data_IF_889451618620
#
_entry.id   IF_889451618620
#
_cell.length_a   1.000
_cell.length_b   1.000
_cell.length_c   1.000
_cell.angle_alpha   90.00
_cell.angle_beta   90.00
_cell.angle_gamma   90.00
#
_symmetry.space_group_name_H-M   'P 1'
#
loop_
_entity.id
_entity.type
_entity.pdbx_description
1 polymer ?
#
# COMPACT_ATOMS: atom_id res chain seq x y z
N UNK A 1 -9.95 -0.44 18.74
CA UNK A 1 -9.02 0.11 17.88
C UNK A 1 -8.07 1.44 17.58
N UNK A 2 -7.32 1.70 18.56
CA UNK A 2 -6.41 2.56 18.66
C UNK A 2 -5.39 2.17 17.82
N UNK A 3 -5.09 0.72 17.19
CA UNK A 3 -3.49 0.08 16.43
C UNK A 3 -3.99 0.05 14.76
N UNK A 4 -4.97 0.68 14.48
CA UNK A 4 -4.72 1.03 12.54
C UNK A 4 -5.02 2.34 12.62
N UNK A 5 -5.26 2.66 11.52
CA UNK A 5 -5.42 3.28 10.37
C UNK A 5 -6.46 4.11 10.79
N UNK A 6 -7.49 3.21 11.50
CA UNK A 6 -8.90 3.36 11.99
C UNK A 6 -10.27 4.57 10.89
N UNK A 7 -9.91 4.14 9.39
CA UNK A 7 -10.38 5.25 8.83
C UNK A 7 -12.09 5.16 9.02
N UNK A 8 -12.96 5.97 8.77
CA UNK A 8 -14.36 5.65 7.98
C UNK A 8 -14.55 3.80 7.28
N UNK A 9 -15.80 3.45 7.24
CA UNK A 9 -16.01 2.70 6.00
C UNK A 9 -16.36 2.83 5.10
N UNK A 10 -15.60 2.72 4.03
CA UNK A 10 -16.48 3.15 2.31
C UNK A 10 -18.18 3.24 2.16
N UNK A 11 -18.15 4.19 1.57
CA UNK A 11 -19.44 4.78 0.89
C UNK A 11 -20.08 5.29 -0.30
N UNK A 12 -20.67 4.67 -0.96
CA UNK A 12 -21.29 5.68 -2.24
C UNK A 12 -21.45 7.46 -2.43
N UNK A 13 -21.15 7.49 -1.50
CA UNK A 13 -21.79 8.99 -1.00
C UNK A 13 -20.91 9.51 0.11
N UNK A 14 -19.43 9.30 0.13
CA UNK A 14 -18.17 9.92 0.69
C UNK A 14 -18.36 11.47 1.13
N UNK A 15 -18.66 11.19 2.68
CA UNK A 15 -18.71 13.07 2.99
C UNK A 15 -16.65 13.37 3.20
N UNK A 16 -16.31 14.02 2.75
CA UNK A 16 -14.90 14.65 2.45
C UNK A 16 -14.51 15.11 4.20
N UNK A 17 -13.71 14.29 4.43
CA UNK A 17 -12.25 14.44 5.59
C UNK A 17 -11.77 15.65 5.81
N UNK A 18 -11.80 16.12 4.79
CA UNK A 18 -10.50 17.27 5.31
C UNK A 18 -8.84 16.95 4.88
N UNK A 19 -9.24 15.48 4.78
CA UNK A 19 -7.66 14.49 5.37
C UNK A 19 -7.43 14.12 4.15
N UNK A 20 -5.67 13.66 4.30
CA UNK A 20 -5.34 13.20 3.37
C UNK A 20 -4.43 11.66 3.55
N UNK A 21 -4.31 10.50 2.75
CA UNK A 21 -3.83 9.78 3.49
C UNK A 21 -2.49 9.29 2.14
N UNK A 22 -1.52 8.89 2.92
CA UNK A 22 -0.27 8.09 1.86
C UNK A 22 -0.57 6.54 1.75
N UNK A 23 -0.45 6.51 0.29
CA UNK A 23 -0.36 5.06 0.12
C UNK A 23 0.85 5.34 -0.28
N UNK A 24 1.91 4.46 0.20
CA UNK A 24 3.21 4.43 -0.43
C UNK A 24 3.10 2.94 -1.75
N UNK A 25 3.70 2.70 -2.20
CA UNK A 25 3.73 1.60 -3.62
C UNK A 25 2.26 1.65 -4.33
N UNK A 26 1.01 2.85 -4.79
CA UNK A 26 -0.11 2.23 -5.03
C UNK A 26 -0.40 1.77 -6.20
N UNK A 27 0.79 1.62 -7.20
CA UNK A 27 0.60 0.47 -8.40
C UNK A 27 0.51 -0.91 -8.13
N UNK A 28 0.60 -1.46 -6.48
CA UNK A 28 0.70 -3.08 -6.46
C UNK A 28 -1.12 -3.05 -6.02
N UNK A 29 -1.08 -4.14 -6.21
CA UNK A 29 -2.64 -4.69 -5.83
C UNK A 29 -3.43 -4.26 -4.70
N UNK A 30 -2.04 -4.40 -3.46
CA UNK A 30 -3.01 -3.99 -2.33
C UNK A 30 -3.00 -2.33 -2.36
N UNK A 31 -2.23 -1.70 -3.03
CA UNK A 31 -2.33 -0.21 -3.45
C UNK A 31 -3.57 0.30 -4.40
N UNK A 32 -3.47 -0.12 -5.35
CA UNK A 32 -4.63 -0.08 -5.98
C UNK A 32 -6.07 0.11 -5.55
N UNK A 33 -6.65 -0.73 -4.96
CA UNK A 33 -7.22 -1.19 -4.05
C UNK A 33 -7.70 -0.59 -2.75
N UNK A 34 -6.56 0.15 -1.95
CA UNK A 34 -6.65 1.00 -1.05
C UNK A 34 -6.34 2.41 -1.36
N UNK A 35 -6.48 3.19 -2.94
CA UNK A 35 -6.43 3.99 -3.22
C UNK A 35 -7.75 4.37 -3.48
N UNK A 36 -8.84 3.68 -4.00
CA UNK A 36 -10.12 3.74 -4.08
C UNK A 36 -10.95 3.33 -2.88
N UNK A 37 -10.26 2.50 -1.68
CA UNK A 37 -11.37 2.21 -0.36
C UNK A 37 -10.98 3.89 0.37
N UNK A 38 -10.04 4.32 0.23
CA UNK A 38 -9.47 5.34 0.92
C UNK A 38 -10.66 7.00 0.41
N UNK A 39 -10.81 7.26 -1.05
CA UNK A 39 -12.07 7.83 -1.54
C UNK A 39 -13.10 7.40 -1.55
N UNK A 40 -13.57 5.94 -1.12
CA UNK A 40 -14.94 5.76 -0.84
C UNK A 40 -15.14 6.32 0.54
N UNK A 41 -13.86 6.28 1.21
CA UNK A 41 -14.38 6.90 2.91
C UNK A 41 -13.87 7.88 2.97
N UNK A 42 -14.17 9.01 2.15
CA UNK A 42 -13.71 10.65 2.14
C UNK A 42 -12.50 11.11 2.18
N UNK A 43 -11.53 10.17 1.59
CA UNK A 43 -9.83 10.73 2.37
C UNK A 43 -9.51 11.11 0.26
N UNK A 44 -8.71 12.33 0.48
CA UNK A 44 -7.94 12.29 -0.71
C UNK A 44 -6.78 11.70 -0.70
N UNK A 45 -6.02 11.09 -1.74
CA UNK A 45 -5.08 10.42 -1.70
C UNK A 45 -4.06 10.90 -2.32
N UNK A 46 -2.53 10.96 -1.83
CA UNK A 46 -1.48 11.17 -2.52
C UNK A 46 -0.87 9.57 -2.12
N UNK A 47 -0.07 8.87 -3.35
CA UNK A 47 0.61 8.09 -3.77
C UNK A 47 1.38 8.04 -4.07
N UNK A 48 2.37 6.71 -4.50
CA UNK A 48 4.23 6.89 -5.32
C UNK A 48 3.78 5.50 -6.33
N UNK A 49 4.83 5.85 -7.09
CA UNK A 49 4.61 4.72 -8.76
C UNK A 49 5.52 5.08 -9.09
N UNK A 50 6.00 3.80 -10.17
CA UNK A 50 6.92 4.52 -11.62
C UNK A 50 6.19 5.53 -12.34
N UNK A 51 6.87 6.53 -12.88
CA UNK A 51 6.51 7.43 -13.78
C UNK A 51 5.32 7.09 -14.86
N UNK A 52 5.40 5.83 -15.41
CA UNK A 52 4.80 5.19 -16.35
C UNK A 52 3.11 4.95 -16.10
N UNK A 53 3.33 4.54 -14.79
CA UNK A 53 2.11 4.52 -13.68
C UNK A 53 1.27 5.01 -12.99
N UNK A 54 2.21 6.52 -13.49
CA UNK A 54 1.16 7.79 -12.67
C UNK A 54 -0.02 8.20 -12.90
N UNK A 55 -0.24 8.07 -14.64
CA UNK A 55 -1.77 8.27 -15.20
C UNK A 55 -2.75 7.02 -14.43
N UNK A 56 -2.62 6.07 -14.26
CA UNK A 56 -3.41 5.31 -13.98
C UNK A 56 -3.99 5.20 -12.62
N UNK A 57 -2.55 5.62 -11.30
CA UNK A 57 -3.25 5.94 -10.56
C UNK A 57 -4.08 7.39 -10.30
N UNK A 58 -4.04 8.34 -10.68
CA UNK A 58 -4.45 9.65 -10.80
C UNK A 58 -5.53 9.19 -11.25
N UNK A 59 -5.97 7.85 -12.37
CA UNK A 59 -7.73 7.52 -12.77
C UNK A 59 -8.01 6.53 -11.67
N UNK A 60 -7.52 6.07 -11.03
CA UNK A 60 -8.44 5.51 -9.35
C UNK A 60 -8.29 6.23 -8.73
N UNK A 61 -8.25 7.43 -9.04
CA UNK A 61 -8.50 9.05 -8.07
C UNK A 61 -7.54 9.30 -7.08
N UNK A 62 -6.09 9.28 -7.12
CA UNK A 62 -4.94 9.96 -6.79
C UNK A 62 -4.64 10.53 -7.02
N UNK A 63 -4.89 12.08 -5.88
CA UNK A 63 -4.73 13.48 -6.32
C UNK A 63 -3.13 13.70 -6.96
N UNK A 64 -2.15 13.34 -6.09
CA UNK A 64 -0.81 13.07 -6.26
C UNK A 64 -0.04 12.11 -6.38
N UNK A 65 0.75 11.91 -7.19
CA UNK A 65 1.59 10.43 -7.49
C UNK A 65 3.04 11.09 -7.88
N UNK A 66 3.56 10.63 -6.74
CA UNK A 66 5.29 10.65 -7.20
C UNK A 66 6.43 9.31 -7.28
N UNK A 67 7.26 9.48 -8.07
CA UNK A 67 8.43 8.44 -8.39
C UNK A 67 8.86 8.25 -7.36
N UNK A 68 8.67 6.91 -6.56
CA UNK A 68 9.16 6.27 -5.62
C UNK A 68 10.74 6.12 -5.50
N UNK A 69 11.62 6.24 -6.80
CA UNK A 69 12.85 6.08 -7.23
C UNK A 69 13.87 7.71 -7.36
N UNK A 70 12.81 8.36 -6.82
CA UNK A 70 13.51 10.54 -7.20
C UNK A 70 14.50 9.89 -5.84
N UNK A 71 15.21 11.24 -5.34
CA UNK A 71 16.10 10.69 -4.71
C UNK A 71 15.56 12.11 -3.78
N UNK A 72 14.34 13.07 -4.27
CA UNK A 72 13.99 14.29 -3.47
C UNK A 72 12.20 13.47 -3.19
N UNK A 73 12.16 12.07 -3.24
CA UNK A 73 10.68 12.04 -3.16
C UNK A 73 9.71 12.21 -1.80
N UNK A 74 10.91 12.17 -0.75
CA UNK A 74 10.41 12.49 0.77
C UNK A 74 9.89 13.93 0.91
N UNK A 75 10.96 14.49 0.36
CA UNK A 75 10.54 16.33 0.52
C UNK A 75 9.68 16.86 -0.50
N UNK A 76 9.22 16.37 -1.76
CA UNK A 76 8.49 16.52 -2.50
C UNK A 76 7.16 16.44 -1.91
N UNK A 77 6.85 15.06 -1.39
CA UNK A 77 5.91 14.69 -0.51
C UNK A 77 5.79 15.25 0.67
N UNK A 78 6.07 15.77 1.31
CA UNK A 78 6.38 16.18 2.89
C UNK A 78 5.97 17.76 1.80
N UNK A 79 6.44 18.53 1.10
CA UNK A 79 6.17 19.95 0.28
C UNK A 79 4.52 19.63 -0.14
N UNK A 80 3.85 18.42 -0.37
CA UNK A 80 2.70 18.30 -0.93
C UNK A 80 1.47 18.33 0.32
N UNK A 81 2.43 17.47 1.65
CA UNK A 81 1.27 17.65 2.39
C UNK A 81 1.56 19.70 3.79
N UNK A 82 2.28 19.96 2.95
CA UNK A 82 2.30 21.63 3.53
C UNK A 82 0.73 22.25 4.16
N UNK A 83 -0.32 22.09 3.26
CA UNK A 83 -1.56 22.43 3.53
C UNK A 83 -2.60 21.37 3.72
N UNK A 84 -2.11 20.55 4.10
CA UNK A 84 -2.92 18.86 4.44
C UNK A 84 -2.85 18.28 5.26
N UNK A 85 -3.51 18.24 6.06
CA UNK A 85 -3.97 17.10 7.45
C UNK A 85 -3.63 15.55 6.62
N UNK A 86 -2.72 14.88 7.39
CA UNK A 86 -2.55 13.36 7.02
C UNK A 86 -3.43 12.85 7.69
N UNK A 87 -3.77 11.41 7.04
CA UNK A 87 -4.41 10.65 7.92
C UNK A 87 -3.79 9.73 8.36
N UNK A 88 -2.63 9.57 7.97
CA UNK A 88 -1.77 8.48 8.30
C UNK A 88 -1.27 7.79 6.76
N UNK A 89 -0.55 6.75 7.04
CA UNK A 89 0.46 5.88 5.43
C UNK A 89 0.08 4.94 5.65
N UNK A 90 0.12 4.36 4.47
CA UNK A 90 -0.21 2.45 3.87
C UNK A 90 1.02 2.43 3.30
N UNK A 91 2.07 1.64 3.54
CA UNK A 91 3.54 1.57 3.45
C UNK A 91 3.46 0.12 2.78
N UNK A 92 4.41 -0.13 1.37
CA UNK A 92 3.52 -1.36 0.55
C UNK A 92 5.53 -0.86 -0.46
N UNK A 93 5.86 -2.52 -0.21
CA UNK A 93 6.96 -2.65 -0.71
C UNK A 93 8.34 -2.58 -0.06
N UNK A 94 9.39 -3.09 -0.37
CA UNK A 94 10.84 -3.06 0.30
C UNK A 94 10.86 -1.44 0.80
N UNK A 95 11.46 -1.18 1.73
CA UNK A 95 11.86 0.44 1.79
C UNK A 95 11.14 1.52 2.49
N UNK A 96 10.01 0.58 1.70
CA UNK A 96 8.47 2.34 1.93
C UNK A 96 8.46 2.55 3.49
N UNK A 97 8.89 1.55 4.43
CA UNK A 97 7.95 2.18 5.91
C UNK A 97 9.45 3.15 6.00
N UNK A 98 10.67 2.70 6.04
CA UNK A 98 11.47 3.85 6.81
C UNK A 98 11.22 5.44 5.77
N UNK A 99 10.67 5.27 4.32
CA UNK A 99 10.48 6.54 3.90
C UNK A 99 9.13 6.89 4.61
N UNK A 100 8.19 6.29 4.51
CA UNK A 100 6.83 6.81 5.72
C UNK A 100 6.98 7.66 6.27
N UNK A 101 8.08 6.98 7.84
CA UNK A 101 8.45 7.64 8.68
C UNK A 101 8.70 8.95 8.02
N UNK A 102 10.07 8.66 7.45
CA UNK A 102 10.55 10.68 7.47
C UNK A 102 9.10 11.52 7.10
N UNK A 103 8.17 10.76 6.11
CA UNK A 103 7.20 11.59 5.49
C UNK A 103 6.17 12.09 6.61
N UNK A 104 5.80 11.41 7.61
CA UNK A 104 4.88 11.55 8.52
C UNK A 104 5.67 12.19 9.55
N UNK A 105 6.78 12.13 9.93
CA UNK A 105 7.83 13.03 10.75
C UNK A 105 7.61 14.45 10.24
N UNK A 106 7.57 14.85 9.31
CA UNK A 106 7.37 16.40 8.55
C UNK A 106 6.17 16.70 8.61
N UNK A 107 4.90 15.98 8.48
CA UNK A 107 3.31 16.52 8.20
C UNK A 107 2.61 16.29 9.67
N UNK A 108 1.66 17.76 9.37
CA UNK A 108 0.64 17.27 10.45
C UNK A 108 -0.29 16.83 10.30
N UNK A 109 -1.18 16.22 11.76
CA UNK A 109 -2.07 14.83 11.73
C UNK A 109 -1.83 13.63 12.33
N UNK A 110 -2.43 12.48 11.64
CA UNK A 110 -2.26 11.03 12.51
C UNK A 110 -1.00 10.85 11.96
N UNK A 111 0.04 10.26 12.22
CA UNK A 111 1.12 9.58 11.90
C UNK A 111 1.34 8.07 12.41
N UNK A 112 -0.12 7.56 12.27
CA UNK A 112 0.24 6.47 12.05
C UNK A 112 0.38 5.34 10.40
N UNK A 113 1.40 4.46 10.88
CA UNK A 113 1.78 3.45 9.13
C UNK A 113 0.96 1.86 9.32
N UNK A 114 0.43 2.28 8.55
CA UNK A 114 0.14 0.40 8.55
C UNK A 114 0.59 0.10 7.56
N UNK A 115 1.89 -1.22 8.07
CA UNK A 115 2.48 -2.01 7.16
C UNK A 115 1.87 -3.08 6.44
N UNK A 116 2.03 -3.27 5.05
CA UNK A 116 1.52 -4.51 4.40
C UNK A 116 2.62 -5.02 3.67
N UNK A 117 4.08 -4.78 3.94
CA UNK A 117 5.26 -5.40 3.94
C UNK A 117 6.08 -5.47 5.42
N UNK A 118 6.87 -6.57 4.82
CA UNK A 118 8.38 -6.85 5.70
C UNK A 118 9.12 -6.33 4.67
N UNK A 119 10.52 -5.23 5.42
CA UNK A 119 11.35 -5.22 4.52
C UNK A 119 12.16 -6.11 5.04
N UNK A 120 12.45 -7.00 3.78
CA UNK A 120 13.40 -7.68 3.94
C UNK A 120 15.04 -7.35 3.76
N UNK A 121 16.03 -8.26 4.44
CA UNK A 121 17.31 -7.44 3.55
C UNK A 121 17.82 -7.29 2.44
N UNK A 122 19.05 -6.64 1.88
CA UNK A 122 19.52 -6.67 0.78
C UNK A 122 20.22 -7.90 0.54
N UNK A 123 20.36 -8.65 1.38
CA UNK A 123 21.02 -9.93 1.01
C UNK A 123 20.01 -11.26 -0.02
N UNK A 124 18.57 -10.55 0.91
CA UNK A 124 17.43 -11.51 -0.16
C UNK A 124 16.97 -12.69 1.09
N UNK A 125 16.62 -13.38 0.96
CA UNK A 125 16.43 -15.04 1.72
C UNK A 125 17.54 -15.59 1.73
N UNK A 126 17.29 -16.40 2.86
CA UNK A 126 18.15 -17.24 2.94
C UNK A 126 18.53 -18.42 2.11
N UNK A 127 19.62 -19.06 1.48
CA UNK A 127 19.69 -20.21 0.53
C UNK A 127 19.59 -21.54 0.99
N UNK A 128 20.32 -21.28 2.29
CA UNK A 128 20.83 -22.41 2.91
C UNK A 128 20.80 -22.15 4.37
N UNK A 129 21.49 -23.60 5.30
CA UNK A 129 21.13 -22.89 6.73
C UNK A 129 22.47 -22.25 7.49
N UNK A 130 23.25 -21.87 6.73
CA UNK A 130 24.67 -20.95 7.18
C UNK A 130 24.50 -19.97 7.16
N UNK A 131 23.26 -19.49 6.15
CA UNK A 131 22.97 -17.76 5.36
C UNK A 131 21.88 -17.27 6.76
N UNK A 132 21.15 -18.51 7.32
CA UNK A 132 19.95 -18.28 8.53
C UNK A 132 20.73 -17.02 9.28
N UNK A 133 21.42 -17.47 10.25
CA UNK A 133 22.19 -16.63 11.80
C UNK A 133 21.67 -14.74 10.91
N UNK A 134 23.14 -14.73 9.87
CA UNK A 134 23.10 -13.27 9.52
C UNK A 134 22.22 -12.76 8.88
N UNK A 135 21.23 -13.40 7.83
CA UNK A 135 19.91 -13.06 7.50
C UNK A 135 19.30 -12.25 8.75
N UNK A 136 19.21 -13.61 10.28
CA UNK A 136 17.99 -13.09 11.12
C UNK A 136 18.94 -11.89 11.90
N UNK A 137 19.98 -11.36 12.18
CA UNK A 137 20.65 -10.60 12.45
C UNK A 137 20.24 -9.64 12.06
N UNK A 138 20.33 -9.18 10.00
CA UNK A 138 19.87 -8.11 9.54
C UNK A 138 18.27 -7.60 9.84
N UNK A 139 17.36 -8.61 9.85
CA UNK A 139 16.28 -8.51 10.21
C UNK A 139 16.57 -7.91 11.62
N UNK A 140 16.67 -8.35 12.71
CA UNK A 140 16.77 -7.79 13.89
C UNK A 140 17.22 -6.26 13.64
N UNK A 141 18.43 -6.00 13.41
CA UNK A 141 19.12 -4.75 12.88
C UNK A 141 17.48 -3.72 12.20
N UNK A 142 17.36 -3.94 10.95
CA UNK A 142 16.11 -3.58 10.45
C UNK A 142 14.67 -3.12 11.49
N UNK A 143 14.52 -3.94 12.30
CA UNK A 143 13.75 -3.84 12.89
C UNK A 143 14.12 -2.87 14.26
N UNK A 144 15.02 -3.02 14.41
CA UNK A 144 15.86 -1.96 16.01
C UNK A 144 15.65 -0.45 15.40
N UNK A 145 16.20 -0.44 13.76
CA UNK A 145 16.63 0.71 13.44
C UNK A 145 15.50 1.70 13.55
N UNK A 146 14.12 0.99 12.89
CA UNK A 146 12.68 1.17 12.10
C UNK A 146 12.19 1.74 13.51
N UNK A 147 11.99 0.96 14.89
CA UNK A 147 11.62 1.80 15.66
C UNK A 147 11.95 2.73 16.45
N UNK A 148 13.71 3.03 16.47
CA UNK A 148 14.08 3.83 16.93
C UNK A 148 13.90 5.33 15.86
N UNK A 149 13.96 4.64 14.64
CA UNK A 149 13.60 6.16 14.19
C UNK A 149 11.87 6.43 13.96
N UNK A 150 11.22 5.42 14.01
CA UNK A 150 10.08 6.07 14.08
C UNK A 150 9.39 6.52 15.64
N UNK A 151 9.87 6.53 16.61
CA UNK A 151 9.95 7.24 17.96
C UNK A 151 10.42 8.33 17.85
N UNK A 152 11.79 8.78 17.38
CA UNK A 152 12.40 10.12 17.05
C UNK A 152 11.56 11.45 16.07
N UNK A 153 10.65 10.63 15.16
CA UNK A 153 9.85 11.21 14.55
C UNK A 153 8.29 11.09 15.08
N UNK A 154 8.38 10.64 16.17
CA UNK A 154 6.90 10.34 16.67
C UNK A 154 5.79 9.84 15.92
N UNK A 155 6.02 8.88 15.14
CA UNK A 155 5.17 7.98 14.28
C UNK A 155 5.10 6.58 14.92
N UNK A 156 3.92 6.41 14.45
CA UNK A 156 3.88 4.88 15.48
C UNK A 156 3.38 3.76 13.98
N UNK A 157 3.63 2.85 14.08
CA UNK A 157 2.86 1.82 13.62
C UNK A 157 2.62 0.25 13.72
N UNK A 158 1.87 -0.31 12.80
CA UNK A 158 1.26 -1.61 12.76
C UNK A 158 1.51 -2.59 11.39
N UNK A 159 1.77 -3.46 11.84
CA UNK A 159 2.29 -4.52 10.85
C UNK A 159 0.40 -5.15 10.38
N UNK A 160 -0.18 -5.08 9.12
CA UNK A 160 -0.73 -5.35 8.91
C UNK A 160 -1.12 -6.32 8.04
N UNK A 161 -2.26 -7.46 8.53
CA UNK A 161 -2.71 -9.38 7.81
C UNK A 161 -3.72 -8.78 7.34
N UNK A 162 -4.43 -9.62 6.20
CA UNK A 162 -5.00 -9.61 5.37
C UNK A 162 -6.46 -10.51 6.19
N UNK A 163 -5.72 -11.44 7.24
CA UNK A 163 -6.55 -12.28 8.20
C UNK A 163 -7.17 -11.18 9.30
N UNK A 164 -7.09 -10.28 9.52
CA UNK A 164 -7.67 -9.41 10.35
C UNK A 164 -8.59 -8.72 10.25
N UNK A 165 -9.33 -9.03 9.00
CA UNK A 165 -10.62 -8.75 8.22
C UNK A 165 -11.64 -10.39 8.33
N UNK A 166 -10.82 -10.77 8.69
CA UNK A 166 -12.02 -12.11 9.08
C UNK A 166 -12.98 -12.53 9.94
N UNK A 167 -14.11 -12.53 9.82
CA UNK A 167 -14.71 -12.35 11.03
C UNK A 167 -15.45 -11.14 12.09
N UNK A 168 -14.51 -9.50 11.25
CA UNK A 168 -15.15 -8.57 12.18
C UNK A 168 -15.86 -8.12 11.10
N UNK A 169 -16.49 -6.89 11.54
CA UNK A 169 -17.49 -5.99 10.94
C UNK A 169 -16.70 -5.11 9.65
N UNK A 170 -15.86 -4.50 9.60
CA UNK A 170 -15.02 -4.24 8.20
C UNK A 170 -15.19 -4.80 7.39
N UNK A 171 -14.60 -6.31 7.79
CA UNK A 171 -14.86 -7.12 6.76
C UNK A 171 -16.26 -7.39 5.97
N UNK A 172 -17.16 -7.73 6.55
CA UNK A 172 -18.78 -7.76 6.10
C UNK A 172 -18.70 -6.08 5.34
N UNK A 173 -18.74 -4.74 6.01
CA UNK A 173 -18.98 -3.78 5.14
C UNK A 173 -18.35 -3.69 4.09
N UNK A 174 -17.26 -4.00 3.80
CA UNK A 174 -16.42 -3.95 2.68
C UNK A 174 -17.30 -4.70 1.51
N UNK A 175 -16.87 -6.30 1.69
CA UNK A 175 -17.04 -7.33 1.09
C UNK A 175 -18.69 -7.72 0.44
N UNK A 176 -19.09 -7.53 1.51
CA UNK A 176 -21.05 -7.24 1.57
C UNK A 176 -21.47 -6.37 1.29
N UNK A 177 -21.47 -5.35 1.72
CA UNK A 177 -22.02 -3.81 2.23
C UNK A 177 -22.02 -3.26 0.86
N UNK A 178 -20.50 -3.16 0.52
CA UNK A 178 -19.61 -1.48 -0.28
C UNK A 178 -19.96 -2.28 -1.46
N UNK A 179 -18.45 -3.36 -1.81
CA UNK A 179 -18.21 -3.29 -3.20
C UNK A 179 -19.39 -4.38 -3.88
N UNK A 180 -19.83 -4.91 -3.65
CA UNK A 180 -21.10 -5.56 -4.74
C UNK A 180 -21.75 -4.68 -5.70
N UNK A 181 -22.17 -3.38 -5.15
CA UNK A 181 -22.66 -2.63 -5.56
C UNK A 181 -21.52 -1.49 -6.64
N UNK A 182 -20.76 -1.27 -5.61
CA UNK A 182 -19.60 0.13 -6.58
C UNK A 182 -19.13 -0.77 -7.32
N UNK A 183 -18.65 -2.05 -7.73
CA UNK A 183 -18.06 -2.56 -8.67
C UNK A 183 -19.40 -2.77 -9.76
N UNK A 184 -21.00 -2.71 -9.29
CA UNK A 184 -21.76 -2.31 -10.20
C UNK A 184 -22.23 -1.50 -10.96
N UNK A 185 -21.84 -0.31 -10.38
CA UNK A 185 -21.89 1.11 -10.75
C UNK A 185 -20.86 1.32 -11.26
N UNK A 186 -19.64 0.77 -11.17
CA UNK A 186 -18.58 1.49 -11.63
C UNK A 186 -17.34 2.27 -11.16
N UNK A 187 -17.82 2.89 -9.93
CA UNK A 187 -17.32 3.34 -9.29
C UNK A 187 -16.20 2.73 -8.30
N UNK A 188 -15.98 1.89 -8.29
CA UNK A 188 -14.77 0.85 -7.41
C UNK A 188 -14.79 0.12 -9.03
N UNK A 189 -13.46 -0.10 -9.13
CA UNK A 189 -12.66 -0.89 -10.23
C UNK A 189 -11.86 -1.85 -10.17
N UNK A 190 -12.03 -3.34 -10.47
CA UNK A 190 -11.04 -4.25 -10.42
C UNK A 190 -9.75 -4.04 -10.11
N UNK A 191 -8.84 -3.54 -9.54
CA UNK A 191 -7.39 -2.90 -9.97
C UNK A 191 -6.65 -4.23 -9.12
N UNK A 192 -4.80 -4.18 -10.17
CA UNK A 192 -4.28 -3.61 -11.14
C UNK A 192 -5.39 -4.57 -12.40
N UNK A 193 -5.11 -3.85 -13.66
CA UNK A 193 -6.01 -4.77 -14.85
C UNK A 193 -5.52 -5.95 -15.27
N UNK A 194 -6.24 -7.24 -15.28
CA UNK A 194 -6.05 -8.68 -15.49
C UNK A 194 -5.14 -8.11 -16.70
N UNK A 195 -3.78 -9.36 -16.75
CA UNK A 195 -3.36 -9.70 -17.96
C UNK A 195 -3.51 -10.89 -18.33
N UNK A 196 -4.15 -11.52 -19.29
CA UNK A 196 -4.66 -13.07 -19.34
C UNK A 196 -3.67 -13.59 -19.93
N UNK A 197 -3.14 -14.47 -19.70
CA UNK A 197 -1.52 -15.62 -19.99
C UNK A 197 -2.22 -16.63 -20.97
N UNK A 198 -3.36 -16.93 -20.91
CA UNK A 198 -3.93 -18.18 -21.30
C UNK A 198 -4.97 -18.77 -20.64
N UNK A 199 -5.35 -20.14 -21.68
CA UNK A 199 -6.85 -20.94 -20.74
C UNK A 199 -6.29 -22.31 -20.51
N UNK A 200 -6.53 -22.82 -19.41
CA UNK A 200 -6.12 -24.08 -19.07
C UNK A 200 -5.13 -24.28 -17.88
N UNK A 201 -4.58 -25.41 -17.28
CA UNK A 201 -4.31 -24.88 -16.14
C UNK A 201 -2.85 -25.28 -16.55
N UNK A 202 -2.45 -25.56 -18.00
CA UNK A 202 -1.03 -25.95 -18.71
C UNK A 202 -0.22 -24.58 -18.41
N UNK A 203 -1.07 -23.33 -18.70
CA UNK A 203 -0.29 -22.07 -18.43
C UNK A 203 -0.09 -21.47 -17.47
N UNK A 204 -0.33 -22.07 -16.18
CA UNK A 204 -0.07 -21.86 -14.55
C UNK A 204 1.87 -22.10 -14.33
N UNK A 205 2.42 -22.54 -15.09
CA UNK A 205 4.27 -22.41 -14.91
C UNK A 205 4.41 -21.27 -15.38
N UNK A 206 4.04 -20.87 -16.45
CA UNK A 206 4.26 -19.60 -17.51
C UNK A 206 3.56 -18.46 -16.92
N UNK A 207 2.66 -18.69 -16.57
CA UNK A 207 1.90 -17.19 -15.18
C UNK A 207 2.98 -17.18 -14.37
N UNK A 208 3.61 -17.92 -13.37
CA UNK A 208 4.25 -18.02 -12.37
C UNK A 208 5.47 -17.33 -12.55
N UNK A 209 5.96 -17.54 -13.55
CA UNK A 209 7.70 -17.38 -14.27
C UNK A 209 7.15 -16.11 -14.68
N UNK A 210 6.33 -15.64 -15.46
CA UNK A 210 5.92 -14.31 -15.85
C UNK A 210 5.94 -13.00 -14.09
N UNK A 211 4.90 -13.91 -13.21
CA UNK A 211 4.94 -13.14 -12.46
C UNK A 211 6.68 -12.88 -11.59
N UNK A 212 7.29 -13.55 -11.30
CA UNK A 212 8.33 -14.00 -10.85
C UNK A 212 9.64 -12.77 -11.60
N UNK A 213 9.85 -12.61 -12.56
CA UNK A 213 10.12 -11.98 -13.31
C UNK A 213 9.97 -10.11 -13.07
N UNK A 214 8.35 -10.32 -12.48
CA UNK A 214 8.03 -9.07 -11.74
C UNK A 214 6.98 -8.22 -12.90
N UNK A 215 6.02 -8.12 -12.70
CA UNK A 215 4.90 -7.36 -13.45
C UNK A 215 4.80 -5.66 -13.19
N UNK A 216 4.31 -4.98 -13.82
CA UNK A 216 3.87 -3.87 -12.99
C UNK A 216 2.57 -2.88 -13.46
N UNK A 217 1.42 -2.84 -12.25
CA UNK A 217 0.47 -2.19 -12.41
C UNK A 217 -0.33 -3.60 -13.32
N UNK A 218 -0.13 -4.58 -13.19
CA UNK A 218 -1.21 -5.70 -14.05
C UNK A 218 -1.08 -7.15 -12.99
N UNK A 219 -1.89 -7.96 -13.05
CA UNK A 219 -2.63 -9.22 -12.34
C UNK A 219 -2.48 -9.87 -13.38
N UNK A 220 -1.09 -11.09 -13.19
CA UNK A 220 -1.54 -11.82 -14.13
C UNK A 220 -2.71 -12.99 -13.77
N UNK A 221 -3.40 -13.81 -14.98
CA UNK A 221 -4.38 -14.06 -15.06
C UNK A 221 -4.38 -15.48 -15.56
N UNK A 222 -4.72 -16.73 -15.33
CA UNK A 222 -4.81 -18.11 -16.17
C UNK A 222 -6.39 -17.91 -16.47
N UNK A 223 -7.29 -18.03 -17.09
CA UNK A 223 -8.41 -18.74 -17.71
C UNK A 223 -8.68 -20.11 -17.27
N UNK A 224 -9.55 -20.79 -17.26
CA UNK A 224 -9.86 -22.31 -16.73
C UNK A 224 -11.11 -22.47 -18.13
#
# INVERSE_FOLDING_TARGET
MKDYLALPLPTSSPTPSGKTLLVWGGSTSVGCNAIQLAIAAGYEVISTASPKNHSYLKRLGAVEVFDYNSPTVVADIISAFKNRTTAGALSIGGGSFKKCIEVLGGCKGNRFIAQATFDVPSSGYPKGALDFPPFMLQVAFTMISGKIKSKRNGVSSKMINGSDLQGNEVGKAIYEDFLPQALADGTFVPAPEPQVIGKGLEKVQEAMEMSKKGVSAKKIVVTL
#
